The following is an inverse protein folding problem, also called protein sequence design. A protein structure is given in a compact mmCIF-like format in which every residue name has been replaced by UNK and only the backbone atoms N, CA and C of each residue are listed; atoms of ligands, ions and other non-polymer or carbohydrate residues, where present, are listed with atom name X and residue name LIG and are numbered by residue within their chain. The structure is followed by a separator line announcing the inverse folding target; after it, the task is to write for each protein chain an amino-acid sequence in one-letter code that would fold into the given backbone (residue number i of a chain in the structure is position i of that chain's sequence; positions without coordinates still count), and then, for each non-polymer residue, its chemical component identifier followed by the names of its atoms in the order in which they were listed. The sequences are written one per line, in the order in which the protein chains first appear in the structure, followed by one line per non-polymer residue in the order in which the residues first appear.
data_IF_740270697264
#
_entry.id   IF_740270697264
#
_cell.length_a   1.000
_cell.length_b   1.000
_cell.length_c   1.000
_cell.angle_alpha   90.00
_cell.angle_beta   90.00
_cell.angle_gamma   90.00
#
_symmetry.space_group_name_H-M   'P 1'
#
loop_
_entity.id
_entity.type
_entity.pdbx_description
1 polymer ?
#
# COMPACT_ATOMS: atom_id res chain seq x y z
N UNK A 1 16.34 -5.38 8.66
CA UNK A 1 15.52 -5.55 7.87
C UNK A 1 13.76 -5.00 8.88
N UNK A 2 13.77 -3.71 9.54
CA UNK A 2 12.53 -3.48 10.35
C UNK A 2 10.94 -3.54 9.70
N UNK A 3 11.30 -3.16 8.41
CA UNK A 3 10.38 -2.43 7.80
C UNK A 3 9.72 -4.07 6.83
N UNK A 4 9.91 -4.71 6.59
CA UNK A 4 9.34 -6.32 6.04
C UNK A 4 8.37 -7.20 6.58
N UNK A 5 8.32 -6.90 8.38
CA UNK A 5 7.41 -7.34 9.50
C UNK A 5 6.37 -6.81 8.91
N UNK A 6 6.23 -5.64 8.74
CA UNK A 6 4.95 -4.34 9.39
C UNK A 6 4.40 -3.82 8.05
N UNK A 7 4.91 -4.18 6.46
CA UNK A 7 4.62 -3.70 5.39
C UNK A 7 3.36 -4.32 5.32
N UNK A 8 3.18 -5.66 5.49
CA UNK A 8 1.70 -6.45 4.75
C UNK A 8 0.71 -5.48 5.93
N UNK A 9 0.95 -5.20 7.21
CA UNK A 9 -0.61 -4.20 7.44
C UNK A 9 -0.71 -3.07 6.68
N UNK A 10 0.28 -2.40 6.48
CA UNK A 10 -0.08 -0.97 5.65
C UNK A 10 -0.66 -1.08 4.34
N UNK A 11 -0.25 -1.85 3.63
CA UNK A 11 -0.80 -2.73 2.62
C UNK A 11 -2.08 -3.63 2.86
N UNK A 12 -2.46 -3.89 3.68
CA UNK A 12 -3.40 -4.53 4.12
C UNK A 12 -4.64 -3.65 4.37
N UNK A 13 -3.99 -2.53 4.79
CA UNK A 13 -5.10 -1.54 5.53
C UNK A 13 -5.71 -0.82 3.90
N UNK A 14 -4.58 -0.07 2.88
CA UNK A 14 -4.99 0.00 1.66
C UNK A 14 -5.68 -0.47 0.85
N UNK A 15 -6.01 -2.01 0.65
CA UNK A 15 -7.06 -3.08 0.35
C UNK A 15 -7.91 -3.02 0.90
N UNK A 16 -8.35 -2.85 2.47
CA UNK A 16 -9.46 -2.70 3.04
C UNK A 16 -10.46 -1.47 2.64
N UNK A 17 -9.32 -0.25 2.79
CA UNK A 17 -10.12 0.73 2.52
C UNK A 17 -10.61 1.15 0.80
N UNK A 18 -9.99 0.56 0.08
CA UNK A 18 -10.31 0.24 -0.89
C UNK A 18 -11.72 -0.90 -1.49
N UNK A 19 -11.72 -1.49 -0.99
CA UNK A 19 -13.29 -2.53 -0.59
C UNK A 19 -14.26 -1.53 0.67
N UNK A 20 -14.02 -0.44 0.87
CA UNK A 20 -14.92 -0.21 1.65
C UNK A 20 -15.33 1.26 0.83
N UNK A 21 -14.75 1.70 0.23
CA UNK A 21 -14.91 2.69 -0.93
C UNK A 21 -14.62 4.29 -0.51
N UNK A 22 -13.33 4.31 0.42
CA UNK A 22 -12.63 4.76 1.17
C UNK A 22 -11.76 5.26 0.41
N UNK A 23 -11.41 4.29 -0.33
CA UNK A 23 -10.26 5.02 -1.49
C UNK A 23 -10.60 4.46 -3.04
N UNK A 24 -10.21 4.86 -4.00
CA UNK A 24 -10.55 4.94 -5.28
C UNK A 24 -9.81 3.32 -5.76
N UNK A 25 -10.75 2.38 -6.32
CA UNK A 25 -10.45 1.01 -6.83
C UNK A 25 -8.75 1.50 -7.84
N UNK A 26 -8.35 0.27 -8.00
CA UNK A 26 -6.63 0.41 -8.93
C UNK A 26 -6.81 0.67 -10.15
N UNK A 27 -6.74 1.55 -10.80
CA UNK A 27 -6.42 1.04 -13.10
C UNK A 27 -4.97 0.17 -12.46
N UNK A 28 -4.64 -0.40 -13.95
CA UNK A 28 -3.20 -0.71 -13.54
C UNK A 28 -2.25 0.05 -14.12
N UNK A 29 -1.29 0.13 -13.51
CA UNK A 29 0.05 1.05 -13.48
C UNK A 29 -0.33 2.40 -12.01
N UNK A 30 -1.81 2.58 -11.45
CA UNK A 30 -1.82 3.20 -10.11
C UNK A 30 -0.99 2.79 -9.27
N UNK A 31 -0.25 3.98 -8.09
CA UNK A 31 0.50 3.33 -7.21
C UNK A 31 -0.56 4.82 -6.14
N UNK A 32 -0.51 3.86 -4.95
CA UNK A 32 -1.19 4.43 -3.79
C UNK A 32 0.66 4.79 -2.90
N UNK A 33 -0.01 6.32 -2.10
CA UNK A 33 1.02 6.38 -1.78
C UNK A 33 0.43 7.09 -0.22
N UNK A 34 0.90 6.35 0.95
CA UNK A 34 0.54 6.59 2.55
C UNK A 34 1.86 6.98 3.29
N UNK A 35 1.02 8.34 4.18
CA UNK A 35 2.46 9.09 4.88
C UNK A 35 1.16 9.36 5.85
N UNK A 36 0.35 8.49 6.41
CA UNK A 36 0.07 8.80 8.12
C UNK A 36 1.20 7.79 8.86
N UNK A 37 1.50 8.77 9.62
CA UNK A 37 2.34 7.63 10.66
C UNK A 37 1.38 6.69 11.45
N UNK A 38 0.01 6.60 11.65
CA UNK A 38 -0.51 5.40 12.59
C UNK A 38 -0.67 4.57 11.19
N UNK A 39 -0.44 4.46 9.87
CA UNK A 39 -0.85 3.23 8.96
C UNK A 39 0.44 2.97 8.42
N UNK A 40 1.50 3.20 9.11
CA UNK A 40 2.88 2.77 8.78
C UNK A 40 4.07 3.62 8.42
N UNK A 41 4.15 4.52 9.65
CA UNK A 41 5.40 5.15 9.91
C UNK A 41 5.82 4.89 11.57
N UNK A 42 7.16 5.08 11.59
CA UNK A 42 7.16 5.02 13.12
C UNK A 42 7.72 6.53 13.17
N UNK A 43 7.36 7.59 12.22
CA UNK A 43 7.65 8.88 11.74
C UNK A 43 7.09 9.44 10.29
N UNK A 44 6.68 10.75 10.62
CA UNK A 44 6.56 10.88 9.31
C UNK A 44 7.02 11.11 7.78
N UNK A 45 8.44 10.80 8.33
CA UNK A 45 9.63 10.36 7.10
C UNK A 45 9.37 9.18 6.46
N UNK A 46 8.75 8.32 7.24
CA UNK A 46 8.56 7.00 6.49
C UNK A 46 7.15 6.80 5.64
N UNK A 47 7.73 7.61 4.56
CA UNK A 47 6.27 7.28 3.15
C UNK A 47 6.31 5.58 2.45
N UNK A 48 5.45 5.60 2.31
CA UNK A 48 5.09 4.44 1.69
C UNK A 48 4.44 4.11 0.25
N UNK A 49 4.56 3.24 -0.61
CA UNK A 49 4.32 2.96 -1.83
C UNK A 49 3.67 2.00 -2.01
N UNK A 50 2.75 1.49 -2.75
CA UNK A 50 1.79 0.25 -2.98
C UNK A 50 1.16 0.48 -3.96
N UNK A 51 1.80 -0.86 -4.65
CA UNK A 51 1.20 -0.73 -6.02
C UNK A 51 0.72 -2.14 -6.88
N UNK A 52 -0.55 -2.32 -7.14
CA UNK A 52 -1.11 -3.36 -7.76
C UNK A 52 -0.71 -4.30 -8.79
N UNK A 53 -0.16 -5.27 -8.93
CA UNK A 53 0.27 -5.96 -10.12
C UNK A 53 -0.74 -6.72 -10.61
N UNK A 54 -0.79 -6.69 -11.74
CA UNK A 54 -2.13 -7.43 -12.70
C UNK A 54 -1.57 -8.44 -13.33
N UNK A 55 -1.97 -9.68 -13.43
CA UNK A 55 -1.58 -10.88 -14.14
C UNK A 55 -3.27 -11.28 -15.14
N UNK A 56 -3.17 -10.79 -16.30
CA UNK A 56 -4.81 -11.62 -16.42
C UNK A 56 -5.19 -10.87 -16.15
N UNK A 57 -5.84 -9.72 -16.52
CA UNK A 57 -6.57 -8.68 -16.12
C UNK A 57 -7.40 -8.76 -14.36
N UNK A 58 -6.64 -9.06 -13.91
CA UNK A 58 -6.80 -9.17 -12.41
C UNK A 58 -5.77 -9.30 -11.41
N UNK A 59 -6.01 -8.53 -10.26
CA UNK A 59 -5.18 -8.06 -8.89
C UNK A 59 -4.11 -9.78 -8.46
N UNK A 60 -3.03 -9.47 -9.31
CA UNK A 60 -2.06 -11.23 -8.89
C UNK A 60 -1.51 -10.70 -7.34
N UNK A 61 -0.91 -9.88 -7.17
CA UNK A 61 -0.06 -9.17 -5.72
C UNK A 61 0.03 -7.79 -5.98
N UNK A 62 0.98 -7.64 -4.79
CA UNK A 62 0.68 -5.90 -3.93
C UNK A 62 2.05 -6.06 -4.24
N UNK A 63 2.70 -4.61 -4.81
CA UNK A 63 4.43 -4.37 -4.11
C UNK A 63 4.35 -3.49 -3.37
N UNK A 64 5.35 -3.40 -2.52
CA UNK A 64 4.98 -2.41 -1.31
C UNK A 64 6.51 -1.82 -1.04
N UNK A 65 6.96 -0.85 -1.02
CA UNK A 65 8.02 0.19 -0.69
C UNK A 65 7.96 1.01 0.24
N UNK A 66 8.78 1.44 1.10
CA UNK A 66 8.95 2.26 2.29
C UNK A 66 9.78 2.80 1.77
N UNK A 67 10.18 4.41 1.49
CA UNK A 67 11.11 5.33 1.72
C UNK A 67 11.50 6.48 3.05
N UNK A 68 12.56 6.93 3.33
CA UNK A 68 12.79 7.70 4.61
C UNK A 68 13.72 8.77 3.73
#
# INVERSE_FOLDING_TARGET
PVFVGVMQYSTRTVIEMIADGSCLAPEPGDIYIVNDPYLGGTHLMDVRFVMPVYRGGKIFCWLSNTGH
#
